data_IF_682767636567
#
_entry.id   IF_682767636567
#
_cell.length_a   1.000
_cell.length_b   1.000
_cell.length_c   1.000
_cell.angle_alpha   90.00
_cell.angle_beta   90.00
_cell.angle_gamma   90.00
#
_symmetry.space_group_name_H-M   'P 1'
#
loop_
_entity.id
_entity.type
_entity.pdbx_description
1 polymer ?
#
# COMPACT_ATOMS: atom_id res chain seq x y z
N UNK A 1 63.63 -3.89 -39.51
CA UNK A 1 62.38 -4.05 -38.78
C UNK A 1 62.50 -5.04 -37.60
N UNK A 2 63.52 -5.10 -36.73
CA UNK A 2 63.23 -6.18 -36.24
C UNK A 2 61.84 -7.01 -35.36
N UNK A 3 61.51 -7.42 -35.62
CA UNK A 3 60.06 -8.44 -35.15
C UNK A 3 60.87 -9.31 -34.01
N UNK A 4 60.91 -8.49 -33.09
CA UNK A 4 61.70 -9.40 -31.90
C UNK A 4 60.55 -10.53 -31.26
N UNK A 5 60.74 -11.82 -31.85
CA UNK A 5 60.81 -13.34 -31.66
C UNK A 5 60.39 -13.78 -30.03
N UNK A 6 59.25 -13.15 -28.97
CA UNK A 6 59.21 -14.04 -27.95
C UNK A 6 59.29 -15.24 -27.91
N UNK A 7 60.19 -15.64 -26.59
CA UNK A 7 60.63 -16.94 -26.08
C UNK A 7 59.25 -18.07 -26.02
N UNK A 8 59.47 -18.90 -26.28
CA UNK A 8 58.36 -19.90 -26.01
C UNK A 8 57.68 -19.78 -24.40
N UNK A 9 58.25 -19.71 -23.99
CA UNK A 9 57.62 -19.20 -22.11
C UNK A 9 57.42 -17.83 -22.18
N UNK A 10 57.78 -16.66 -22.47
CA UNK A 10 56.83 -15.55 -22.80
C UNK A 10 55.63 -15.54 -24.00
N UNK A 11 55.42 -16.90 -24.37
CA UNK A 11 54.40 -16.84 -25.38
C UNK A 11 53.72 -17.44 -24.45
N UNK A 12 53.70 -18.27 -23.35
CA UNK A 12 52.70 -19.62 -23.17
C UNK A 12 51.88 -18.67 -21.59
N UNK A 13 53.00 -17.41 -21.14
CA UNK A 13 52.80 -16.34 -19.89
C UNK A 13 51.54 -15.34 -20.72
N UNK A 14 51.58 -14.76 -21.62
CA UNK A 14 50.40 -14.05 -22.45
C UNK A 14 49.63 -14.94 -22.55
N UNK A 15 49.36 -16.04 -23.45
CA UNK A 15 47.97 -16.76 -23.67
C UNK A 15 47.48 -17.10 -22.12
N UNK A 16 48.13 -17.55 -21.28
CA UNK A 16 47.78 -17.42 -19.56
C UNK A 16 47.35 -15.98 -19.20
N UNK A 17 47.55 -15.17 -19.73
CA UNK A 17 47.23 -13.72 -19.01
C UNK A 17 46.18 -13.20 -19.84
N UNK A 18 46.04 -13.64 -21.31
CA UNK A 18 45.01 -13.34 -21.74
C UNK A 18 43.89 -14.30 -21.81
N UNK A 19 44.06 -15.53 -21.60
CA UNK A 19 43.02 -16.11 -20.81
C UNK A 19 42.18 -15.71 -19.16
N UNK A 20 42.67 -15.67 -18.46
CA UNK A 20 42.63 -15.30 -17.05
C UNK A 20 41.72 -13.87 -17.06
N UNK A 21 42.43 -12.82 -17.88
CA UNK A 21 41.66 -11.86 -18.33
C UNK A 21 39.99 -12.51 -18.64
N UNK A 22 39.93 -12.70 -20.11
CA UNK A 22 38.73 -13.01 -20.44
C UNK A 22 38.12 -14.11 -19.69
N UNK A 23 38.47 -15.02 -18.67
CA UNK A 23 37.43 -15.62 -17.10
C UNK A 23 37.57 -14.76 -16.56
N UNK A 24 37.96 -13.65 -16.30
CA UNK A 24 36.96 -12.50 -15.14
C UNK A 24 36.04 -11.93 -16.03
N UNK A 25 36.79 -11.55 -17.12
CA UNK A 25 35.33 -10.74 -18.05
C UNK A 25 33.93 -11.64 -18.06
N UNK A 26 34.11 -12.73 -18.43
CA UNK A 26 32.88 -14.17 -18.32
C UNK A 26 32.62 -14.06 -16.78
N UNK A 27 33.28 -14.24 -16.08
CA UNK A 27 32.68 -13.93 -14.76
C UNK A 27 31.51 -13.09 -14.34
N UNK A 28 32.34 -11.79 -14.47
CA UNK A 28 31.54 -10.46 -14.28
C UNK A 28 30.15 -10.08 -15.03
N UNK A 29 30.29 -10.52 -16.32
CA UNK A 29 29.21 -10.73 -17.08
C UNK A 29 27.91 -11.61 -16.56
N UNK A 30 28.65 -13.06 -16.38
CA UNK A 30 27.56 -13.90 -15.83
C UNK A 30 26.59 -13.46 -14.36
N UNK A 31 27.88 -12.77 -13.51
CA UNK A 31 27.90 -11.85 -12.34
C UNK A 31 26.76 -11.26 -12.48
N UNK A 32 27.02 -10.44 -13.45
CA UNK A 32 25.82 -9.10 -13.73
C UNK A 32 24.21 -9.76 -13.82
N UNK A 33 24.39 -10.48 -15.08
CA UNK A 33 23.06 -11.17 -16.02
C UNK A 33 22.41 -11.65 -14.60
N UNK A 34 23.05 -12.52 -13.82
CA UNK A 34 22.39 -13.36 -12.39
C UNK A 34 21.79 -12.29 -11.57
N UNK A 35 22.82 -11.24 -11.18
CA UNK A 35 22.20 -9.71 -10.69
C UNK A 35 20.97 -9.11 -10.93
N UNK A 36 21.13 -9.02 -12.72
CA UNK A 36 19.84 -8.46 -12.90
C UNK A 36 18.50 -9.75 -13.13
N UNK A 37 19.12 -10.91 -13.59
CA UNK A 37 17.85 -11.89 -12.94
C UNK A 37 17.42 -11.91 -11.78
N UNK A 38 18.11 -11.65 -10.63
CA UNK A 38 17.53 -11.88 -9.49
C UNK A 38 16.54 -10.69 -9.24
N UNK A 39 17.29 -9.68 -9.73
CA UNK A 39 16.46 -8.23 -9.37
C UNK A 39 14.85 -8.21 -9.88
N UNK A 40 14.70 -9.05 -11.26
CA UNK A 40 13.84 -9.35 -11.77
C UNK A 40 12.86 -10.35 -11.24
N UNK A 41 13.53 -11.10 -10.94
CA UNK A 41 12.99 -12.58 -10.40
C UNK A 41 11.98 -11.94 -8.63
N UNK A 42 12.93 -11.08 -7.78
CA UNK A 42 12.72 -9.99 -7.07
C UNK A 42 11.51 -9.52 -6.80
N UNK A 43 11.29 -8.71 -8.00
CA UNK A 43 10.05 -7.57 -8.24
C UNK A 43 8.62 -8.26 -8.78
N UNK A 44 7.87 -8.54 -8.08
CA UNK A 44 6.37 -9.20 -8.85
C UNK A 44 5.78 -9.04 -10.07
N UNK A 45 6.58 -7.92 -10.15
CA UNK A 45 5.48 -7.26 -12.15
C UNK A 45 3.97 -6.15 -11.33
N UNK A 46 3.44 -6.29 -12.23
CA UNK A 46 2.32 -5.08 -12.04
C UNK A 46 0.76 -6.11 -12.39
N UNK A 47 0.00 -5.71 -11.36
CA UNK A 47 -1.07 -6.48 -11.38
C UNK A 47 -1.92 -6.69 -12.70
N UNK A 48 -1.62 -5.60 -13.64
CA UNK A 48 -2.37 -5.46 -15.08
C UNK A 48 -1.52 -5.24 -15.71
N UNK A 49 -1.99 -5.55 -17.36
CA UNK A 49 -1.18 -5.37 -18.98
C UNK A 49 -1.56 -4.46 -19.31
N UNK A 50 -0.79 -3.59 -19.99
CA UNK A 50 -0.46 -2.61 -20.95
C UNK A 50 -1.76 -2.37 -21.68
N UNK A 51 -2.32 -3.42 -21.98
CA UNK A 51 -3.80 -3.20 -22.88
C UNK A 51 -5.01 -3.12 -22.19
N UNK A 52 -4.81 -3.08 -20.97
CA UNK A 52 -5.79 -3.22 -20.23
C UNK A 52 -6.42 -1.64 -20.59
N UNK A 53 -7.85 -1.33 -20.54
CA UNK A 53 -8.82 -0.36 -20.49
C UNK A 53 -8.51 0.12 -18.56
N UNK A 54 -8.78 1.10 -18.33
CA UNK A 54 -8.64 1.93 -17.06
C UNK A 54 -9.31 1.33 -15.98
N UNK A 55 -10.70 0.94 -16.29
CA UNK A 55 -11.36 0.17 -15.31
C UNK A 55 -11.24 -1.36 -15.43
N UNK A 56 -10.22 -2.09 -16.10
CA UNK A 56 -10.07 -2.59 -15.67
C UNK A 56 -8.84 -3.09 -15.38
N UNK A 57 -7.68 -1.98 -14.96
CA UNK A 57 -6.62 -1.67 -14.49
C UNK A 57 -6.77 -2.14 -12.95
N UNK A 58 -7.80 -0.79 -12.38
CA UNK A 58 -8.16 -0.20 -11.73
C UNK A 58 -8.68 -1.89 -10.73
N UNK A 59 -9.66 -2.42 -11.47
CA UNK A 59 -10.30 -3.39 -10.97
C UNK A 59 -9.12 -4.85 -10.16
N UNK A 60 -8.17 -4.69 -11.42
CA UNK A 60 -7.31 -6.11 -11.42
C UNK A 60 -6.07 -5.37 -9.87
N UNK A 61 -6.23 -4.46 -10.00
CA UNK A 61 -5.43 -3.77 -8.42
C UNK A 61 -5.54 -3.51 -7.90
N UNK A 62 -7.28 -3.46 -7.55
CA UNK A 62 -8.17 -4.01 -6.03
C UNK A 62 -7.96 -5.28 -5.63
N UNK A 63 -7.79 -6.38 -6.58
CA UNK A 63 -7.81 -8.05 -6.56
C UNK A 63 -6.57 -8.45 -6.24
N UNK A 64 -5.37 -8.45 -7.00
CA UNK A 64 -4.16 -8.25 -6.54
C UNK A 64 -3.75 -7.76 -5.44
N UNK A 65 -3.91 -6.75 -4.88
CA UNK A 65 -3.57 -5.95 -3.54
C UNK A 65 -4.20 -6.67 -2.47
N UNK A 66 -5.65 -6.91 -2.55
CA UNK A 66 -6.37 -8.05 -1.90
C UNK A 66 -5.58 -8.83 -1.81
N UNK A 67 -4.86 -9.59 -2.27
CA UNK A 67 -4.43 -11.51 -2.55
C UNK A 67 -2.66 -10.92 -1.71
N UNK A 68 -2.29 -9.87 -2.46
CA UNK A 68 -1.44 -9.63 -1.24
C UNK A 68 -1.56 -9.34 -0.17
N UNK A 69 -2.74 -8.59 0.37
CA UNK A 69 -2.90 -8.95 1.90
C UNK A 69 -3.47 -10.23 2.55
N UNK A 70 -3.82 -11.12 1.82
CA UNK A 70 -3.46 -12.33 2.47
C UNK A 70 -2.46 -13.49 2.60
N UNK A 71 -1.60 -12.73 2.04
CA UNK A 71 0.19 -13.02 2.37
C UNK A 71 0.53 -12.11 3.33
N UNK A 72 0.69 -10.94 3.02
CA UNK A 72 1.08 -10.29 4.62
C UNK A 72 0.42 -10.05 5.64
N UNK A 73 -0.93 -10.84 5.60
CA UNK A 73 -1.68 -10.34 7.26
C UNK A 73 -2.43 -9.20 7.17
N UNK A 74 -3.58 -8.78 7.80
CA UNK A 74 -4.62 -7.68 7.51
C UNK A 74 -3.78 -6.51 7.91
N UNK A 75 -3.42 -6.30 9.45
CA UNK A 75 -2.90 -5.23 9.65
C UNK A 75 -1.49 -4.45 8.98
N UNK A 76 -1.14 -5.11 7.80
CA UNK A 76 0.06 -4.96 7.04
C UNK A 76 -0.03 -3.82 6.39
N UNK A 77 0.55 -2.18 6.09
CA UNK A 77 0.26 -1.33 5.31
C UNK A 77 0.42 -1.46 3.96
N UNK A 78 1.53 -2.32 3.62
CA UNK A 78 2.02 -2.64 2.25
C UNK A 78 1.08 -2.41 1.26
N UNK A 79 -0.09 -3.41 1.58
CA UNK A 79 -1.25 -3.41 -0.08
C UNK A 79 -1.88 -2.18 -0.31
N UNK A 80 -2.36 -1.35 0.73
CA UNK A 80 -3.03 -0.31 0.50
C UNK A 80 -2.02 0.88 -0.07
N UNK A 81 -0.83 0.68 0.59
CA UNK A 81 -0.19 1.66 0.24
C UNK A 81 0.68 1.81 -1.36
N UNK A 82 1.09 0.52 -1.90
CA UNK A 82 1.28 -0.22 -3.21
C UNK A 82 -0.11 0.14 -4.23
N UNK A 83 -1.60 -0.64 -3.32
CA UNK A 83 -2.59 0.26 -4.17
C UNK A 83 -2.79 1.33 -4.55
N UNK A 84 -2.59 2.71 -3.64
CA UNK A 84 -2.81 4.15 -3.71
C UNK A 84 -1.80 4.75 -4.34
N UNK A 85 -0.20 3.91 -4.34
CA UNK A 85 0.75 4.77 -5.25
C UNK A 85 0.18 4.22 -6.44
N UNK A 86 -0.23 3.14 -6.89
CA UNK A 86 -0.41 3.01 -8.48
C UNK A 86 -2.05 3.39 -8.34
N UNK A 87 -2.63 3.54 -7.84
CA UNK A 87 -4.24 4.32 -8.67
C UNK A 87 -3.64 5.99 -8.68
N UNK A 88 -2.84 6.67 -8.46
CA UNK A 88 -2.16 7.63 -8.73
C UNK A 88 -1.19 7.79 -10.04
N UNK A 89 -0.46 6.85 -9.82
CA UNK A 89 0.31 6.75 -11.86
C UNK A 89 -0.57 6.68 -12.27
N UNK A 90 -1.99 5.42 -12.29
CA UNK A 90 -2.92 5.23 -12.95
C UNK A 90 -4.11 7.07 -13.71
N UNK A 91 -3.89 8.08 -12.26
CA UNK A 91 -4.27 9.16 -12.64
C UNK A 91 -3.26 10.20 -13.25
N UNK A 92 -2.14 9.72 -14.27
CA UNK A 92 -1.17 11.01 -14.54
C UNK A 92 0.09 11.34 -13.70
N UNK A 93 -0.40 11.08 -12.62
CA UNK A 93 1.03 11.73 -11.46
C UNK A 93 2.66 10.59 -11.65
N UNK A 94 3.42 11.59 -11.70
CA UNK A 94 4.56 11.21 -11.69
C UNK A 94 4.62 10.16 -10.56
N UNK A 95 5.79 9.01 -10.73
CA UNK A 95 6.12 8.01 -9.56
C UNK A 95 6.42 8.81 -8.40
N UNK A 96 7.19 9.48 -8.08
CA UNK A 96 7.87 10.62 -6.91
C UNK A 96 6.64 11.00 -7.17
N UNK A 97 5.41 11.98 -7.45
CA UNK A 97 4.16 12.85 -6.51
C UNK A 97 3.31 11.72 -6.38
N UNK A 98 3.30 10.51 -7.03
CA UNK A 98 2.55 9.35 -6.49
C UNK A 98 2.98 8.87 -5.14
N UNK A 99 4.41 8.62 -4.68
CA UNK A 99 4.83 8.26 -3.56
C UNK A 99 4.39 9.99 -2.57
N UNK A 100 4.77 11.09 -2.26
CA UNK A 100 4.20 11.68 -1.92
C UNK A 100 2.95 12.19 -1.21
N UNK A 101 1.80 12.21 -2.51
CA UNK A 101 0.38 12.35 -1.43
C UNK A 101 0.42 11.05 -1.42
N UNK A 102 0.71 9.78 -1.61
CA UNK A 102 -0.14 8.42 -0.51
C UNK A 102 0.35 8.89 0.55
N UNK A 103 1.80 9.03 0.95
CA UNK A 103 2.34 8.71 2.29
C UNK A 103 1.69 10.26 2.90
N UNK A 104 1.27 11.11 2.44
CA UNK A 104 0.85 12.03 2.96
C UNK A 104 -0.86 11.93 3.55
N UNK A 105 -1.18 11.52 2.22
CA UNK A 105 -2.68 10.64 2.40
C UNK A 105 -3.30 9.89 3.17
N UNK A 106 -2.32 9.00 3.85
CA UNK A 106 -1.97 7.98 4.19
C UNK A 106 -1.72 8.52 6.19
N UNK A 107 -0.55 9.32 6.14
CA UNK A 107 -0.68 9.97 7.82
C UNK A 107 -1.95 10.77 7.40
N UNK A 108 -2.60 11.33 7.33
CA UNK A 108 -3.81 11.91 6.91
C UNK A 108 -4.58 11.08 7.87
N UNK A 109 -5.13 10.12 7.59
CA UNK A 109 -6.50 9.10 7.49
C UNK A 109 -5.76 8.45 8.46
N UNK A 110 -4.59 8.29 9.05
CA UNK A 110 -4.87 7.23 10.07
C UNK A 110 -4.42 8.83 11.57
N UNK A 111 -4.36 9.94 11.00
CA UNK A 111 -4.36 10.67 12.35
C UNK A 111 -5.80 11.12 12.68
N UNK A 112 -6.72 12.01 11.74
CA UNK A 112 -7.97 11.84 12.12
C UNK A 112 -8.43 10.61 12.34
N UNK A 113 -8.23 9.63 12.08
CA UNK A 113 -9.19 8.39 12.45
C UNK A 113 -8.28 8.37 14.00
N UNK A 114 -7.50 8.31 14.40
CA UNK A 114 -6.38 8.18 15.94
C UNK A 114 -7.03 9.67 16.70
N UNK A 115 -7.68 10.53 16.26
CA UNK A 115 -8.40 11.40 17.04
C UNK A 115 -9.82 11.11 16.80
N UNK A 116 -10.39 10.74 16.00
CA UNK A 116 -11.88 10.10 16.08
C UNK A 116 -12.03 9.24 17.03
N UNK A 117 -11.05 7.98 17.01
CA UNK A 117 -11.12 7.09 18.23
C UNK A 117 -10.85 7.59 19.81
N UNK A 118 -10.17 8.52 19.91
CA UNK A 118 -9.92 9.44 21.08
C UNK A 118 -10.82 10.13 21.81
N UNK A 119 -11.71 10.43 20.55
CA UNK A 119 -13.26 11.38 20.89
C UNK A 119 -14.48 10.78 21.25
N UNK A 120 -14.39 8.76 21.14
CA UNK A 120 -15.04 8.03 21.20
C UNK A 120 -16.05 7.68 19.93
N UNK A 121 -15.50 7.73 18.57
CA UNK A 121 -16.39 7.52 17.64
C UNK A 121 -15.24 6.21 17.42
N UNK A 122 -15.00 5.47 17.98
CA UNK A 122 -14.31 4.36 17.67
C UNK A 122 -15.36 3.20 17.38
N UNK A 123 -15.25 2.33 15.65
CA UNK A 123 -16.70 1.64 16.08
C UNK A 123 -16.46 0.28 16.42
N UNK A 124 -17.76 -0.47 16.63
CA UNK A 124 -17.40 -1.79 16.90
C UNK A 124 -17.63 -2.51 15.68
N UNK A 125 -17.23 -3.78 16.11
CA UNK A 125 -17.84 -5.03 14.66
C UNK A 125 -18.96 -5.06 14.09
N UNK A 126 -19.86 -4.68 15.29
CA UNK A 126 -21.40 -4.47 14.93
C UNK A 126 -21.76 -3.72 14.16
N UNK A 127 -21.24 -2.45 14.37
CA UNK A 127 -21.81 -0.91 13.93
C UNK A 127 -20.66 -0.86 12.43
N UNK A 128 -19.48 -1.60 12.16
CA UNK A 128 -18.34 -1.70 11.03
C UNK A 128 -19.68 -2.82 10.19
N UNK A 129 -20.07 -3.67 10.44
CA UNK A 129 -20.80 -5.05 9.76
C UNK A 129 -22.10 -4.07 9.14
N UNK A 130 -23.20 -3.44 10.04
CA UNK A 130 -23.95 -2.17 9.91
C UNK A 130 -24.42 -1.44 8.77
N UNK A 131 -22.49 -0.26 8.87
CA UNK A 131 -22.12 0.18 8.07
C UNK A 131 -22.14 -0.22 6.71
N UNK A 132 -21.38 -1.48 6.46
CA UNK A 132 -20.61 -1.63 4.94
C UNK A 132 -22.13 -2.61 4.52
N UNK A 133 -22.77 -3.11 5.26
CA UNK A 133 -24.06 -3.75 4.81
C UNK A 133 -24.88 -2.52 4.26
N UNK A 134 -24.92 -1.11 4.85
CA UNK A 134 -26.09 0.16 4.21
C UNK A 134 -25.11 0.85 3.50
N UNK A 135 -23.86 0.72 2.92
CA UNK A 135 -23.25 0.96 1.74
C UNK A 135 -23.40 0.36 0.90
N UNK A 136 -23.25 -1.16 0.60
CA UNK A 136 -23.48 -1.94 -0.47
C UNK A 136 -25.16 -2.00 -0.91
N UNK A 137 -26.05 -2.31 0.44
CA UNK A 137 -27.56 -2.10 -0.69
C UNK A 137 -27.27 -0.80 -0.84
N UNK A 138 -26.90 0.98 -0.77
CA UNK A 138 -26.71 1.82 -1.61
C UNK A 138 -26.19 1.96 -3.01
N UNK A 139 -25.31 1.10 -3.16
CA UNK A 139 -24.60 0.87 -3.95
C UNK A 139 -25.17 0.02 -5.43
N UNK A 140 -25.98 -1.27 -4.35
CA UNK A 140 -26.74 -2.02 -5.04
C UNK A 140 -28.06 -1.19 -6.27
N UNK A 141 -28.54 -0.45 -5.48
CA UNK A 141 -29.49 0.76 -5.95
C UNK A 141 -28.84 1.16 -6.95
N UNK A 142 -27.42 1.75 -7.61
CA UNK A 142 -27.31 2.49 -8.26
C UNK A 142 -26.83 1.60 -9.71
N UNK A 143 -27.15 2.31 -11.25
CA UNK A 143 -27.31 1.47 -12.48
C UNK A 143 -25.97 1.00 -12.37
N UNK A 144 -24.79 1.44 -11.66
CA UNK A 144 -23.35 1.01 -12.00
C UNK A 144 -23.00 -0.47 -11.16
N UNK A 145 -23.70 -1.09 -10.25
CA UNK A 145 -23.21 -2.03 -9.72
C UNK A 145 -23.40 -2.87 -10.46
N UNK A 146 -24.35 -3.51 -11.44
CA UNK A 146 -24.00 -4.64 -12.62
C UNK A 146 -23.16 -4.91 -13.19
N UNK A 147 -22.86 -3.40 -13.53
CA UNK A 147 -21.52 -3.20 -14.57
C UNK A 147 -20.44 -3.87 -14.24
N UNK A 148 -20.23 -3.23 -12.45
CA UNK A 148 -19.27 -3.50 -11.68
C UNK A 148 -19.35 -5.14 -11.14
N UNK A 149 -20.01 -5.19 -10.62
CA UNK A 149 -19.93 -6.39 -10.02
C UNK A 149 -19.74 -8.12 -11.16
N UNK A 150 -20.06 -7.37 -12.20
CA UNK A 150 -19.80 -8.28 -13.91
C UNK A 150 -18.41 -8.48 -13.89
N UNK A 151 -17.55 -7.46 -13.76
CA UNK A 151 -16.43 -7.04 -14.02
C UNK A 151 -15.12 -8.26 -13.04
N UNK A 152 -15.56 -7.80 -11.60
CA UNK A 152 -15.38 -8.84 -10.45
C UNK A 152 -15.68 -10.26 -10.99
N UNK A 153 -16.78 -10.29 -11.50
CA UNK A 153 -17.36 -12.05 -11.59
C UNK A 153 -15.97 -12.36 -12.70
N UNK A 154 -15.83 -11.65 -13.73
CA UNK A 154 -15.05 -11.65 -15.44
C UNK A 154 -13.53 -12.32 -14.31
N UNK A 155 -12.97 -12.01 -12.96
CA UNK A 155 -12.00 -12.39 -12.43
C UNK A 155 -12.27 -13.26 -11.34
N UNK A 156 -12.90 -13.90 -11.43
CA UNK A 156 -13.47 -15.35 -10.26
C UNK A 156 -13.75 -14.22 -8.86
N UNK A 157 -14.37 -13.54 -8.49
CA UNK A 157 -15.09 -12.78 -7.65
C UNK A 157 -16.26 -12.18 -7.68
N UNK A 158 -16.49 -11.43 -6.23
CA UNK A 158 -18.10 -10.62 -6.42
C UNK A 158 -17.47 -9.46 -6.26
N UNK A 159 -18.21 -8.07 -6.48
CA UNK A 159 -17.32 -6.83 -5.78
C UNK A 159 -17.78 -6.59 -4.40
N UNK A 160 -18.79 -7.23 -3.84
CA UNK A 160 -19.57 -7.23 -2.86
C UNK A 160 -18.10 -7.90 -1.82
N UNK A 161 -17.76 -9.27 -2.23
CA UNK A 161 -16.78 -9.60 -1.92
C UNK A 161 -15.38 -9.39 -1.32
N UNK A 162 -14.87 -8.72 -2.55
CA UNK A 162 -13.68 -7.51 -2.35
C UNK A 162 -14.24 -6.58 -1.44
N UNK A 163 -15.16 -5.60 -1.52
CA UNK A 163 -15.62 -4.63 -0.73
C UNK A 163 -15.57 -5.12 0.51
N UNK A 164 -16.16 -5.77 1.22
CA UNK A 164 -15.77 -6.43 2.64
C UNK A 164 -14.82 -6.63 3.10
N UNK A 165 -13.82 -7.25 2.02
CA UNK A 165 -12.46 -7.60 2.36
C UNK A 165 -11.34 -6.08 2.55
N UNK A 166 -11.88 -4.97 2.14
CA UNK A 166 -11.17 -3.70 2.26
C UNK A 166 -11.58 -3.43 3.68
N UNK A 167 -11.62 -3.96 4.36
CA UNK A 167 -11.71 -3.87 6.33
C UNK A 167 -11.00 -2.18 6.82
N UNK A 168 -9.79 -1.98 6.25
CA UNK A 168 -9.48 -0.73 6.83
C UNK A 168 -9.88 0.60 6.05
N UNK A 169 -10.44 0.42 5.34
CA UNK A 169 -10.99 1.49 4.81
C UNK A 169 -12.65 1.35 5.25
N UNK A 170 -13.14 0.23 5.44
CA UNK A 170 -14.36 0.60 5.87
C UNK A 170 -14.36 0.95 7.14
N UNK A 171 -13.24 0.56 8.06
CA UNK A 171 -13.17 1.55 9.52
C UNK A 171 -13.40 2.44 9.65
N UNK A 172 -12.33 3.29 8.19
CA UNK A 172 -12.03 4.81 8.19
C UNK A 172 -13.43 5.21 8.17
N UNK A 173 -14.08 5.06 7.08
CA UNK A 173 -15.50 5.48 6.52
C UNK A 173 -16.54 5.10 7.53
N UNK A 174 -16.90 4.35 8.28
CA UNK A 174 -17.52 4.12 9.31
C UNK A 174 -17.62 5.21 10.24
N UNK A 175 -15.51 5.06 10.72
CA UNK A 175 -15.71 5.56 11.73
C UNK A 175 -15.38 7.88 11.56
N UNK A 176 -15.20 7.50 10.47
CA UNK A 176 -15.28 9.58 9.78
C UNK A 176 -17.06 9.87 9.66
N UNK A 177 -17.93 8.93 9.01
CA UNK A 177 -19.37 9.01 9.51
C UNK A 177 -19.80 8.91 10.66
N UNK A 178 -19.64 7.96 11.48
CA UNK A 178 -19.84 8.66 12.62
C UNK A 178 -19.58 9.85 13.43
N UNK A 179 -18.42 10.41 13.18
CA UNK A 179 -17.80 11.45 13.42
C UNK A 179 -18.55 12.92 13.13
N UNK A 180 -18.65 12.88 11.40
CA UNK A 180 -19.61 13.99 10.97
C UNK A 180 -21.21 13.98 11.24
N UNK A 181 -21.34 12.40 11.57
CA UNK A 181 -22.88 12.65 11.66
C UNK A 181 -23.23 13.45 13.32
N UNK A 182 -22.24 12.97 14.30
CA UNK A 182 -22.47 13.68 15.13
C UNK A 182 -22.11 15.43 15.12
N UNK A 183 -21.26 16.03 14.19
CA UNK A 183 -21.29 17.40 14.06
C UNK A 183 -22.34 17.83 13.82
N UNK A 184 -23.05 17.05 12.93
CA UNK A 184 -24.12 17.57 12.38
C UNK A 184 -25.49 17.57 13.18
N UNK A 185 -25.71 16.38 13.41
CA UNK A 185 -26.34 16.43 14.96
C UNK A 185 -26.74 17.36 15.98
N UNK A 186 -25.48 18.58 16.27
CA UNK A 186 -25.67 19.13 17.12
C UNK A 186 -25.11 18.66 18.44
N UNK A 187 -24.63 17.39 18.74
CA UNK A 187 -24.32 16.95 19.82
C UNK A 187 -22.37 17.69 19.68
N UNK A 188 -22.36 18.79 20.38
CA UNK A 188 -21.00 19.16 20.73
C UNK A 188 -19.93 18.81 21.77
N UNK A 189 -20.63 17.95 23.06
CA UNK A 189 -20.31 17.24 24.05
C UNK A 189 -18.77 16.45 24.06
N UNK A 190 -19.05 15.75 22.90
CA UNK A 190 -17.88 14.84 22.47
C UNK A 190 -16.73 15.24 21.20
N UNK A 191 -17.18 16.93 21.17
CA UNK A 191 -15.80 18.04 20.55
C UNK A 191 -15.42 18.61 21.54
N UNK A 192 -14.27 18.72 22.14
CA UNK A 192 -13.74 19.84 22.52
C UNK A 192 -12.84 20.26 21.87
N UNK A 193 -12.09 21.34 21.70
CA UNK A 193 -11.20 22.59 21.16
C UNK A 193 -11.98 22.90 19.60
N UNK A 194 -10.33 23.45 18.99
CA UNK A 194 -10.65 24.06 17.50
C UNK A 194 -11.72 23.71 16.51
N UNK A 195 -12.11 22.51 16.38
CA UNK A 195 -12.94 22.19 15.52
C UNK A 195 -14.36 22.56 15.28
N UNK A 196 -15.08 23.54 16.68
CA UNK A 196 -16.03 24.45 16.20
C UNK A 196 -16.24 25.85 15.79
N UNK A 197 -14.66 25.84 15.63
CA UNK A 197 -14.70 27.82 14.76
C UNK A 197 -13.84 27.71 13.62
N UNK A 198 -15.08 28.18 12.12
CA UNK A 198 -14.53 28.71 11.23
C UNK A 198 -13.38 28.54 10.22
N UNK A 199 -12.75 27.43 10.68
CA UNK A 199 -12.20 26.46 9.33
C UNK A 199 -12.00 24.81 9.37
N UNK A 200 -12.63 24.14 9.31
CA UNK A 200 -12.62 22.98 9.37
C UNK A 200 -11.45 22.48 8.51
N UNK A 201 -10.90 23.24 7.79
CA UNK A 201 -9.56 22.53 7.15
C UNK A 201 -7.78 23.09 8.05
N UNK A 202 -7.92 24.12 9.02
CA UNK A 202 -6.96 24.60 9.20
C UNK A 202 -7.18 23.69 10.78
N UNK A 203 -8.44 23.38 11.45
CA UNK A 203 -8.55 22.36 12.46
C UNK A 203 -7.88 21.18 11.94
N UNK A 204 -8.22 20.32 10.67
CA UNK A 204 -7.44 19.32 10.23
C UNK A 204 -5.95 19.27 9.76
N UNK A 205 -5.58 20.20 9.67
CA UNK A 205 -4.37 20.23 9.44
C UNK A 205 -3.75 20.34 11.11
N UNK A 206 -3.71 21.11 12.04
CA UNK A 206 -3.44 20.77 13.17
C UNK A 206 -2.94 19.83 13.72
N UNK A 207 -4.59 19.18 13.73
CA UNK A 207 -4.59 17.46 14.12
C UNK A 207 -3.71 16.60 13.37
N UNK A 208 -3.38 16.86 12.35
CA UNK A 208 -2.36 16.31 11.65
C UNK A 208 -1.01 16.13 12.04
N UNK A 209 -0.72 17.47 12.47
CA UNK A 209 0.85 17.99 12.99
C UNK A 209 0.52 17.79 14.15
N UNK A 210 0.17 17.76 15.07
CA UNK A 210 -0.18 16.92 16.04
C UNK A 210 0.39 15.27 16.17
N UNK A 211 -0.52 14.57 15.30
CA UNK A 211 -0.27 13.21 15.27
C UNK A 211 0.77 12.88 14.77
N UNK A 212 2.03 13.99 13.78
CA UNK A 212 3.08 13.60 13.66
C UNK A 212 4.11 13.50 14.28
N UNK A 213 3.69 14.01 15.45
CA UNK A 213 4.83 13.95 16.87
C UNK A 213 4.36 13.04 17.93
N UNK A 214 3.53 12.81 17.74
CA UNK A 214 3.54 11.03 18.35
C UNK A 214 4.58 9.64 17.92
N UNK A 215 4.70 9.14 18.95
CA UNK A 215 5.35 7.66 18.57
C UNK A 215 4.57 6.93 17.44
N UNK A 216 3.34 6.77 17.68
CA UNK A 216 2.78 6.11 16.84
C UNK A 216 2.79 7.07 15.64
N UNK A 217 3.15 8.53 15.27
CA UNK A 217 2.71 9.07 13.91
C UNK A 217 4.48 8.86 13.39
N UNK A 218 5.58 9.08 14.20
CA UNK A 218 6.76 8.55 13.85
C UNK A 218 6.97 7.08 13.19
N UNK A 219 6.35 6.37 14.27
CA UNK A 219 6.45 5.36 13.87
C UNK A 219 5.84 4.41 12.28
N UNK A 220 4.74 5.28 11.83
CA UNK A 220 3.93 5.17 10.58
C UNK A 220 4.92 5.86 9.45
N UNK A 221 5.04 6.94 9.19
CA UNK A 221 6.22 7.71 8.63
C UNK A 221 7.49 6.98 8.19
N UNK A 222 8.00 5.95 9.32
CA UNK A 222 8.91 4.90 8.98
C UNK A 222 8.98 3.81 8.08
N UNK A 223 7.06 3.18 8.56
CA UNK A 223 6.69 2.32 7.97
C UNK A 223 6.40 2.50 6.26
N UNK A 224 5.70 3.38 6.09
CA UNK A 224 5.55 4.44 5.07
C UNK A 224 7.04 4.33 3.98
N UNK A 225 7.87 5.06 4.36
CA UNK A 225 9.28 5.10 4.02
C UNK A 225 9.85 3.91 3.54
N UNK A 226 9.50 2.83 4.49
CA UNK A 226 10.13 1.25 4.39
C UNK A 226 8.97 0.76 2.98
N UNK A 227 7.76 0.85 3.31
CA UNK A 227 6.92 0.58 2.03
C UNK A 227 7.54 1.23 0.60
N UNK A 228 7.72 2.47 0.86
CA UNK A 228 8.51 3.19 -0.70
C UNK A 228 9.58 2.75 -1.17
N UNK A 229 10.41 1.78 -0.40
CA UNK A 229 11.73 1.12 -0.59
C UNK A 229 11.17 -0.54 -0.81
N UNK A 230 10.12 -1.12 -0.82
CA UNK A 230 9.43 -1.79 -0.46
C UNK A 230 9.29 -2.23 -2.08
N UNK A 231 8.32 -0.98 -2.37
CA UNK A 231 7.71 -0.95 -4.09
C UNK A 231 8.71 -0.80 -4.63
N UNK A 232 9.78 0.41 -4.55
CA UNK A 232 11.02 0.23 -5.51
C UNK A 232 11.86 -1.37 -6.20
N UNK A 233 11.51 -2.11 -4.90
CA UNK A 233 12.57 -2.90 -4.75
C UNK A 233 11.57 -4.19 -5.16
N UNK A 234 10.46 -4.84 -4.53
CA UNK A 234 10.32 -5.58 -4.65
C UNK A 234 9.03 -5.64 -5.38
N UNK A 235 7.96 -4.71 -5.96
CA UNK A 235 7.12 -4.10 -6.53
C UNK A 235 5.46 -5.04 -6.24
N UNK A 236 5.04 -5.96 -6.48
CA UNK A 236 4.05 -7.10 -5.85
C UNK A 236 4.18 -8.05 -5.12
N UNK A 237 5.52 -8.42 -5.29
CA UNK A 237 6.02 -9.74 -4.62
C UNK A 237 5.65 -9.32 -2.98
N UNK A 238 4.00 -10.12 -2.72
CA UNK A 238 3.71 -9.85 -1.27
C UNK A 238 4.90 -11.62 -0.59
N UNK A 239 5.58 -11.94 -0.98
CA UNK A 239 6.47 -13.30 -0.44
C UNK A 239 7.63 -12.38 -0.09
N UNK A 240 8.24 -11.90 -0.98
CA UNK A 240 9.46 -11.31 -0.46
C UNK A 240 9.71 -9.85 0.17
N UNK A 241 8.25 -9.42 0.01
CA UNK A 241 7.71 -7.85 1.00
C UNK A 241 8.09 -8.70 2.71
N UNK A 242 6.85 -9.79 2.37
CA UNK A 242 7.27 -10.26 4.06
C UNK A 242 8.47 -11.11 4.65
N UNK A 243 8.79 -11.64 3.87
CA UNK A 243 10.42 -12.25 3.98
C UNK A 243 11.54 -10.85 4.82
N UNK A 244 11.73 -10.30 3.89
CA UNK A 244 12.43 -8.94 4.61
C UNK A 244 11.67 -7.96 5.30
N UNK A 245 10.49 -7.64 5.51
CA UNK A 245 10.30 -6.76 6.29
C UNK A 245 9.46 -7.43 7.79
N UNK A 246 8.79 -8.54 7.30
CA UNK A 246 8.16 -9.07 9.08
C UNK A 246 6.74 -8.53 8.86
N UNK A 247 7.07 -7.98 10.15
CA UNK A 247 5.82 -7.29 10.71
C UNK A 247 6.06 -5.75 10.84
N UNK A 248 7.51 -5.49 10.52
CA UNK A 248 7.29 -3.98 10.88
C UNK A 248 6.52 -3.08 10.01
N UNK A 249 5.68 -3.79 8.65
CA UNK A 249 4.84 -2.81 8.17
C UNK A 249 3.32 -3.12 8.67
N UNK A 250 3.17 -3.91 10.17
CA UNK A 250 1.87 -3.93 10.72
C UNK A 250 1.75 -2.76 11.73
N UNK A 251 0.62 -2.28 10.68
CA UNK A 251 0.14 -0.72 11.90
C UNK A 251 -1.42 -1.48 11.71
N UNK A 252 -2.05 -2.25 12.81
CA UNK A 252 -3.27 -2.61 12.76
C UNK A 252 -4.41 -1.09 13.16
N UNK A 253 -5.43 -1.15 12.70
CA UNK A 253 -6.60 -0.14 13.42
C UNK A 253 -7.10 -0.61 14.32
N UNK A 254 -7.78 -0.14 15.77
CA UNK A 254 -8.34 -0.86 16.48
C UNK A 254 -9.76 -0.67 16.76
N UNK A 255 -10.72 -1.54 16.75
CA UNK A 255 -11.80 -1.75 16.79
C UNK A 255 -12.56 -1.49 18.70
N UNK A 256 -13.52 -1.26 18.68
CA UNK A 256 -13.80 -0.77 19.90
C UNK A 256 -14.13 -2.28 20.57
N UNK A 257 -13.75 -2.86 21.68
CA UNK A 257 -13.99 -4.40 22.10
C UNK A 257 -15.26 -3.65 22.93
N UNK A 258 -16.68 -4.45 22.38
CA UNK A 258 -17.54 -4.10 23.34
C UNK A 258 -17.87 -5.51 24.21
N UNK A 259 -17.24 -5.31 25.51
CA UNK A 259 -17.73 -6.23 26.73
C UNK A 259 -19.07 -6.65 26.63
N UNK A 260 -19.24 -7.72 25.80
CA UNK A 260 -20.72 -8.31 26.17
C UNK A 260 -20.96 -8.53 27.24
N UNK A 261 -22.56 -7.61 27.57
CA UNK A 261 -23.06 -8.43 28.00
C UNK A 261 -23.99 -9.57 27.72
N UNK A 262 -23.54 -10.52 28.29
CA UNK A 262 -24.59 -11.46 27.82
C UNK A 262 -26.02 -11.33 27.75
N UNK A 263 -26.59 -11.01 27.19
CA UNK A 263 -28.89 -11.51 27.46
C UNK A 263 -28.63 -12.72 26.52
#
# INVERSE_FOLDING_TARGET
MSTKHLSGKRKAVVVLLVLSVAALAVGAVVYKNRQSQRKADSYGGEFYGDSDGRDGKVMKLLIGTRKMQDTLGEDNIYPDYYKQVKMAVMNDSDQGEAFRSTERNMLENYALYRTAEKRGFAVSEKELKRHVDKVLKGMEKSGDYKKLDAMYRGQGTTFKKEYIANRRWNIYDATFKKWDDSIIAGNPGRIKGDDAGGDIAKGREKLVAAYHNTEEGKALRKALRDCRIALKKYGSNARAVKRHYGSSLDFALKLKTVKGNAE
#
